data_IF_216611334903
#
_entry.id   IF_216611334903
#
_cell.length_a   1.000
_cell.length_b   1.000
_cell.length_c   1.000
_cell.angle_alpha   90.00
_cell.angle_beta   90.00
_cell.angle_gamma   90.00
#
_symmetry.space_group_name_H-M   'P 1'
#
loop_
_entity.id
_entity.type
_entity.pdbx_description
1 polymer ?
#
# COMPACT_ATOMS: atom_id res chain seq x y z
N UNK A 1 -24.32 -8.89 1.70
CA UNK A 1 -23.93 -7.69 3.04
C UNK A 1 -22.73 -8.11 4.08
N UNK A 2 -21.62 -9.29 3.86
CA UNK A 2 -20.44 -10.00 4.48
C UNK A 2 -19.25 -8.83 3.15
N UNK A 3 -19.69 -9.23 2.08
CA UNK A 3 -19.18 -8.15 1.30
C UNK A 3 -18.76 -6.63 1.38
N UNK A 4 -19.96 -6.10 1.62
CA UNK A 4 -20.02 -4.55 1.97
C UNK A 4 -19.15 -4.13 3.68
N UNK A 5 -19.04 -5.27 4.31
CA UNK A 5 -18.63 -5.17 5.69
C UNK A 5 -16.80 -5.41 5.52
N UNK A 6 -16.64 -6.14 4.86
CA UNK A 6 -15.27 -6.43 4.07
C UNK A 6 -14.44 -5.41 3.50
N UNK A 7 -15.60 -4.76 2.51
CA UNK A 7 -14.95 -3.71 1.79
C UNK A 7 -14.76 -2.50 2.32
N UNK A 8 -15.21 -2.27 3.72
CA UNK A 8 -14.79 -1.02 3.97
C UNK A 8 -13.43 -1.14 4.23
N UNK A 9 -12.71 -2.11 5.29
CA UNK A 9 -11.71 -1.92 5.58
C UNK A 9 -10.44 -2.10 4.41
N UNK A 10 -10.90 -2.83 3.41
CA UNK A 10 -10.17 -2.85 2.37
C UNK A 10 -9.93 -1.59 1.73
N UNK A 11 -11.15 -1.25 1.15
CA UNK A 11 -10.90 0.73 0.68
C UNK A 11 -10.33 1.86 1.54
N UNK A 12 -10.36 1.35 3.12
CA UNK A 12 -9.49 1.77 3.91
C UNK A 12 -8.20 1.99 3.83
N UNK A 13 -7.62 0.66 3.68
CA UNK A 13 -6.14 0.41 3.59
C UNK A 13 -6.01 1.11 2.15
N UNK A 14 -6.65 0.98 0.66
CA UNK A 14 -6.05 1.10 -0.64
C UNK A 14 -6.15 2.60 -0.69
N UNK A 15 -7.06 3.45 0.20
CA UNK A 15 -6.79 5.13 0.43
C UNK A 15 -6.12 5.69 1.14
N UNK A 16 -5.55 5.10 1.96
CA UNK A 16 -4.43 5.04 3.07
C UNK A 16 -3.21 4.95 2.24
N UNK A 17 -2.97 3.72 1.24
CA UNK A 17 -1.79 4.00 0.27
C UNK A 17 -2.01 5.08 -0.73
N UNK A 18 -2.66 4.82 -1.52
CA UNK A 18 -2.78 6.11 -2.61
C UNK A 18 -2.50 7.19 -1.61
N UNK A 19 -2.96 7.75 -0.36
CA UNK A 19 -2.57 9.20 0.02
C UNK A 19 -1.48 9.07 0.45
N UNK A 20 -0.51 8.19 0.82
CA UNK A 20 0.88 7.65 1.38
C UNK A 20 1.59 8.30 0.46
N UNK A 21 1.19 7.10 -1.46
CA UNK A 21 1.87 7.21 -2.91
C UNK A 21 1.78 8.76 -3.13
N UNK A 22 0.72 9.64 -3.44
CA UNK A 22 0.79 11.08 -3.45
C UNK A 22 1.79 11.56 -2.80
N UNK A 23 1.47 11.45 -1.20
CA UNK A 23 2.29 12.47 -0.56
C UNK A 23 3.89 12.35 -0.14
N UNK A 24 4.44 10.98 -0.46
CA UNK A 24 5.53 10.44 -0.90
C UNK A 24 6.20 11.48 -2.13
N UNK A 25 5.25 11.42 -2.73
CA UNK A 25 6.06 12.60 -4.50
C UNK A 25 6.02 14.08 -3.82
N UNK A 26 6.80 14.36 -3.58
CA UNK A 26 6.87 15.75 -3.50
C UNK A 26 7.25 16.98 -2.04
N UNK A 27 8.01 17.56 -1.48
CA UNK A 27 8.02 18.17 -0.75
C UNK A 27 7.06 19.39 -0.21
N UNK A 28 6.45 19.65 -1.76
CA UNK A 28 5.02 20.62 -1.84
C UNK A 28 3.76 19.94 -0.57
N UNK A 29 3.92 18.91 -0.48
CA UNK A 29 2.75 18.21 0.39
C UNK A 29 2.55 18.40 1.82
N UNK A 30 4.04 19.12 2.54
CA UNK A 30 4.54 19.36 3.85
C UNK A 30 3.49 20.43 4.29
N UNK A 31 3.20 20.90 3.82
CA UNK A 31 2.77 22.49 3.85
C UNK A 31 1.46 22.39 3.59
N UNK A 32 0.78 21.28 3.28
CA UNK A 32 0.01 21.28 3.05
C UNK A 32 -1.80 20.61 4.24
N UNK A 33 -2.79 21.56 4.89
CA UNK A 33 -3.37 21.74 5.53
C UNK A 33 -3.65 20.33 5.97
N UNK A 34 -4.57 19.62 5.29
CA UNK A 34 -4.85 18.42 5.55
C UNK A 34 -4.07 17.03 5.17
N UNK A 35 -3.44 16.95 3.49
CA UNK A 35 -2.19 15.90 3.70
C UNK A 35 -0.90 15.85 4.40
N UNK A 36 -0.59 17.28 4.68
CA UNK A 36 0.85 17.48 5.38
C UNK A 36 0.94 16.73 6.83
N UNK A 37 0.33 16.22 7.21
CA UNK A 37 0.26 15.06 8.40
C UNK A 37 0.64 13.85 8.33
N UNK A 38 0.63 13.05 6.86
CA UNK A 38 1.11 12.16 5.94
C UNK A 38 2.41 12.36 5.22
N UNK A 39 2.50 13.45 4.92
CA UNK A 39 3.70 13.50 4.35
C UNK A 39 4.65 13.86 5.14
N UNK A 40 4.68 14.57 6.28
CA UNK A 40 5.65 14.81 7.29
C UNK A 40 5.80 13.17 7.72
N UNK A 41 5.03 12.16 7.99
CA UNK A 41 5.12 11.24 8.21
C UNK A 41 5.97 10.39 7.35
N UNK A 42 5.93 10.31 6.07
CA UNK A 42 6.61 9.35 5.11
C UNK A 42 8.20 9.79 4.39
N UNK A 43 8.49 11.28 4.75
CA UNK A 43 9.29 12.12 4.30
C UNK A 43 10.18 11.88 4.94
N UNK A 44 10.09 11.52 6.32
CA UNK A 44 11.28 11.77 7.47
C UNK A 44 12.59 10.72 7.27
N UNK A 45 12.35 9.92 6.38
CA UNK A 45 13.29 8.88 5.73
C UNK A 45 13.13 7.67 4.90
N UNK A 46 14.10 7.49 3.52
CA UNK A 46 13.92 6.65 3.31
C UNK A 46 13.29 5.75 3.44
N UNK A 47 14.34 5.15 4.58
CA UNK A 47 13.93 3.84 5.39
C UNK A 47 11.94 3.69 5.96
N UNK A 48 11.51 4.80 6.29
CA UNK A 48 10.17 4.67 7.00
C UNK A 48 9.24 4.74 6.18
N UNK A 49 9.73 5.24 4.41
CA UNK A 49 8.58 5.16 3.33
C UNK A 49 8.50 3.49 3.10
N UNK A 50 9.53 2.83 3.32
CA UNK A 50 9.65 1.63 2.71
C UNK A 50 8.95 0.82 3.70
N UNK A 51 9.28 1.27 5.20
CA UNK A 51 8.48 0.19 5.84
C UNK A 51 6.85 0.81 5.88
N UNK A 52 6.90 2.14 5.82
CA UNK A 52 4.58 2.57 5.50
C UNK A 52 4.42 1.02 4.03
N UNK A 53 4.84 1.63 2.71
CA UNK A 53 4.29 0.66 1.92
C UNK A 53 4.12 -0.63 1.93
N UNK A 54 5.55 -0.86 2.98
CA UNK A 54 5.60 -2.58 3.00
C UNK A 54 4.48 -3.10 4.15
N UNK A 55 3.83 -2.46 5.13
CA UNK A 55 2.91 -2.90 5.99
C UNK A 55 1.59 -2.37 5.78
N UNK A 56 1.73 -1.64 4.24
CA UNK A 56 0.55 -1.40 3.58
C UNK A 56 -0.05 -2.47 2.79
N UNK A 57 1.02 -3.04 2.16
CA UNK A 57 1.44 -3.84 0.93
C UNK A 57 0.92 -5.45 1.84
N UNK A 58 1.20 -5.60 2.64
CA UNK A 58 1.14 -6.97 3.28
C UNK A 58 -0.44 -6.97 4.15
N UNK A 59 -0.76 -5.58 4.57
CA UNK A 59 -2.20 -5.25 4.84
C UNK A 59 -3.44 -5.86 3.72
N UNK A 60 -2.77 -5.30 2.20
CA UNK A 60 -3.37 -5.48 1.42
C UNK A 60 -3.78 -6.90 1.02
N UNK A 61 -3.44 -8.06 1.28
CA UNK A 61 -3.63 -9.09 1.08
C UNK A 61 -4.13 -9.88 1.69
N UNK A 62 -4.29 -9.95 3.04
CA UNK A 62 -5.25 -10.24 3.73
C UNK A 62 -6.78 -9.63 3.61
N UNK A 63 -6.79 -7.82 3.23
CA UNK A 63 -7.94 -7.75 3.10
C UNK A 63 -8.65 -7.72 2.03
N UNK A 64 -7.93 -8.36 0.66
CA UNK A 64 -8.05 -8.85 -0.64
C UNK A 64 -8.97 -9.90 -0.31
N UNK A 65 -8.29 -11.20 0.64
CA UNK A 65 -9.02 -12.19 0.89
C UNK A 65 -10.44 -12.18 1.35
N UNK A 66 -10.34 -11.13 2.67
CA UNK A 66 -11.45 -10.60 3.25
C UNK A 66 -12.60 -10.78 2.41
N UNK A 67 -12.47 -9.65 1.15
CA UNK A 67 -13.48 -9.17 0.33
C UNK A 67 -13.53 -10.25 -0.59
N UNK A 68 -13.16 -11.12 -0.96
CA UNK A 68 -13.38 -12.27 -1.90
C UNK A 68 -13.56 -13.53 -1.00
N UNK A 69 -13.99 -13.60 0.28
CA UNK A 69 -14.79 -14.49 1.27
C UNK A 69 -16.00 -13.85 1.53
N UNK A 70 -15.89 -12.69 1.62
CA UNK A 70 -17.32 -11.74 1.96
C UNK A 70 -17.92 -11.93 0.86
N UNK A 71 -17.61 -11.82 -0.61
CA UNK A 71 -18.67 -12.50 -2.00
C UNK A 71 -18.95 -13.23 -2.17
N UNK A 72 -18.07 -14.61 -1.41
CA UNK A 72 -18.63 -15.99 -1.48
C UNK A 72 -19.64 -16.19 -0.94
N UNK A 73 -19.53 -15.80 0.60
CA UNK A 73 -20.74 -15.69 1.72
C UNK A 73 -21.67 -15.09 1.57
N UNK A 74 -21.68 -13.78 0.67
CA UNK A 74 -23.00 -13.58 0.06
C UNK A 74 -23.59 -13.70 -0.80
N UNK A 75 -22.98 -15.19 -1.56
CA UNK A 75 -23.47 -15.82 -2.59
C UNK A 75 -23.88 -17.57 -2.03
N UNK A 76 -23.71 -17.97 -1.01
CA UNK A 76 -23.89 -19.12 -0.27
C UNK A 76 -25.12 -19.68 -0.70
N UNK A 77 -26.08 -18.54 -0.50
CA UNK A 77 -27.75 -19.50 -0.87
C UNK A 77 -27.97 -18.96 -2.28
N UNK A 78 -27.36 -18.85 -3.55
CA UNK A 78 -27.99 -18.16 -4.65
C UNK A 78 -27.22 -19.34 -5.72
N UNK A 79 -25.79 -19.73 -5.23
CA UNK A 79 -25.05 -20.02 -6.02
C UNK A 79 -24.12 -19.26 -6.66
N UNK A 80 -22.59 -19.28 -6.53
CA UNK A 80 -22.17 -18.26 -7.31
C UNK A 80 -22.00 -18.05 -8.83
N UNK A 81 -22.50 -17.11 -9.03
CA UNK A 81 -21.95 -17.09 -11.13
C UNK A 81 -20.63 -16.64 -10.71
N UNK A 82 -19.97 -17.61 -11.52
CA UNK A 82 -18.38 -17.94 -11.36
C UNK A 82 -18.15 -16.24 -11.99
N UNK A 83 -18.93 -15.90 -12.91
CA UNK A 83 -18.02 -14.12 -14.10
C UNK A 83 -17.81 -13.67 -12.60
N UNK A 84 -19.08 -13.17 -11.37
CA UNK A 84 -18.52 -12.14 -10.42
C UNK A 84 -16.93 -12.25 -9.66
N UNK A 85 -17.22 -13.60 -9.23
CA UNK A 85 -15.83 -14.05 -8.52
C UNK A 85 -14.68 -13.92 -9.46
N UNK A 86 -14.69 -13.99 -10.99
CA UNK A 86 -12.84 -13.98 -11.41
C UNK A 86 -13.34 -12.13 -12.00
N UNK A 87 -14.41 -11.57 -12.07
CA UNK A 87 -14.41 -10.07 -11.72
C UNK A 87 -13.73 -9.66 -10.72
N UNK A 88 -14.03 -9.90 -9.76
CA UNK A 88 -13.24 -9.30 -8.30
C UNK A 88 -12.11 -9.94 -7.85
N UNK A 89 -11.66 -11.04 -8.61
CA UNK A 89 -10.09 -11.93 -8.23
C UNK A 89 -9.36 -10.80 -9.36
N UNK A 90 -9.73 -10.41 -10.55
CA UNK A 90 -8.87 -9.69 -11.77
C UNK A 90 -8.78 -8.21 -10.97
N UNK A 91 -9.53 -7.60 -10.20
CA UNK A 91 -9.40 -6.55 -9.44
C UNK A 91 -8.37 -6.46 -8.71
N UNK A 92 -8.88 -7.89 -7.84
CA UNK A 92 -7.57 -7.60 -6.91
C UNK A 92 -6.10 -8.15 -7.08
N UNK A 93 -6.09 -8.57 -8.18
CA UNK A 93 -4.56 -8.71 -9.07
C UNK A 93 -4.28 -7.78 -9.35
N UNK A 94 -5.14 -6.44 -10.19
CA UNK A 94 -4.75 -4.98 -10.41
C UNK A 94 -4.17 -4.35 -9.53
N UNK A 95 -5.04 -4.46 -7.96
CA UNK A 95 -4.63 -3.57 -6.95
C UNK A 95 -3.23 -3.97 -6.42
N UNK A 96 -3.16 -5.72 -6.18
CA UNK A 96 -1.62 -6.02 -5.55
C UNK A 96 -0.98 -6.00 -6.56
N UNK A 97 -0.48 -5.93 -7.86
CA UNK A 97 0.58 -5.87 -8.83
C UNK A 97 0.53 -4.34 -8.53
N UNK A 98 0.15 -2.83 -8.66
CA UNK A 98 0.39 -1.84 -8.18
C UNK A 98 0.45 -1.55 -7.08
N UNK A 99 0.75 -2.16 -5.91
CA UNK A 99 0.92 -1.37 -4.66
C UNK A 99 2.19 -2.53 -4.49
N UNK A 100 2.78 -3.55 -5.41
CA UNK A 100 3.79 -4.30 -5.04
C UNK A 100 4.59 -3.45 -6.19
N UNK A 101 4.62 -2.89 -7.11
CA UNK A 101 5.35 -2.00 -8.03
C UNK A 101 5.55 -0.60 -7.08
N UNK A 102 4.96 -0.43 -6.42
CA UNK A 102 5.27 1.03 -5.49
C UNK A 102 6.42 0.49 -4.10
N UNK A 103 5.84 -0.33 -3.91
CA UNK A 103 7.14 -0.93 -2.53
C UNK A 103 8.10 -1.55 -3.36
N UNK A 104 8.65 -1.93 -4.14
CA UNK A 104 10.02 -1.92 -5.36
C UNK A 104 10.60 -0.79 -5.62
N UNK A 105 10.08 0.15 -5.59
CA UNK A 105 10.02 1.79 -6.26
C UNK A 105 10.59 2.37 -4.76
N UNK A 106 10.01 2.14 -3.63
CA UNK A 106 10.61 2.54 -2.18
C UNK A 106 11.60 2.17 -1.52
N UNK A 107 11.76 0.50 -1.98
CA UNK A 107 12.81 -0.54 -1.48
C UNK A 107 14.08 -0.04 -2.27
N UNK A 108 14.10 -0.02 -3.31
CA UNK A 108 15.01 0.82 -4.13
C UNK A 108 15.51 2.36 -3.69
N UNK A 109 15.00 3.41 -3.64
CA UNK A 109 15.51 4.29 -2.79
C UNK A 109 15.74 4.24 -1.35
N UNK A 110 15.37 3.59 -0.25
CA UNK A 110 15.96 3.38 0.57
C UNK A 110 17.25 2.31 0.51
N UNK A 111 17.67 1.94 -0.34
CA UNK A 111 18.82 0.58 -0.38
C UNK A 111 19.57 1.62 -0.67
N UNK A 112 19.53 2.51 -2.09
CA UNK A 112 20.56 3.38 -2.65
C UNK A 112 20.87 4.53 -1.44
N UNK A 113 20.25 4.84 -0.82
CA UNK A 113 20.10 5.98 0.29
C UNK A 113 20.77 5.36 1.82
N UNK A 114 20.55 3.85 1.88
CA UNK A 114 21.65 3.31 3.17
C UNK A 114 22.89 2.72 2.71
N UNK A 115 23.13 2.10 1.09
CA UNK A 115 24.76 2.54 0.81
C UNK A 115 25.28 3.99 0.65
N UNK A 116 24.67 5.00 0.29
CA UNK A 116 25.40 6.48 0.39
C UNK A 116 25.66 6.57 1.71
N UNK A 117 24.77 6.17 3.04
CA UNK A 117 25.51 6.90 4.28
C UNK A 117 26.39 5.81 4.37
N UNK A 118 26.52 4.34 4.57
CA UNK A 118 27.69 3.39 4.67
C UNK A 118 29.11 3.90 3.77
N UNK A 119 29.07 4.66 3.05
CA UNK A 119 30.36 5.23 1.73
C UNK A 119 30.56 6.24 2.51
N UNK A 120 29.99 7.41 3.45
CA UNK A 120 30.13 8.28 3.81
C UNK A 120 30.84 8.26 5.19
N UNK A 121 30.26 6.98 5.76
CA UNK A 121 31.02 6.76 7.20
C UNK A 121 32.29 6.21 6.87
N UNK A 122 32.59 4.96 5.54
CA UNK A 122 33.98 4.53 5.65
C UNK A 122 34.82 5.82 5.16
N UNK A 123 34.48 6.91 4.77
CA UNK A 123 35.57 8.01 4.06
C UNK A 123 35.32 8.84 4.99
N UNK A 124 34.60 9.08 6.37
CA UNK A 124 34.88 10.04 7.25
C UNK A 124 35.58 8.99 8.66
N UNK A 125 36.10 8.03 8.53
CA UNK A 125 36.66 6.90 9.01
C UNK A 125 38.60 6.98 8.22
N UNK A 126 38.57 7.18 7.26
CA UNK A 126 40.22 7.58 7.00
C UNK A 126 40.72 8.64 7.39
#
# INVERSE_FOLDING_TARGET
MWLEIFLIPFLAVIILFIIFWIVHEGTRWQKHPHLGVFARIIQVSPKRSFFIFLVLTILTFPMAALVMLGLWWDKLEIGPEKTDVVNVMLLMFLVLAFTIAILWGSFRTWRHAARAEAEEKVRMAE
#
